data_IF_665614328341
#
_entry.id   IF_665614328341
#
_cell.length_a   1.000
_cell.length_b   1.000
_cell.length_c   1.000
_cell.angle_alpha   90.00
_cell.angle_beta   90.00
_cell.angle_gamma   90.00
#
_symmetry.space_group_name_H-M   'P 1'
#
loop_
_entity.id
_entity.type
_entity.pdbx_description
1 polymer ?
#
# COMPACT_ATOMS: atom_id res chain seq x y z
N UNK A 1 30.97 -6.77 -16.78
CA UNK A 1 30.14 -6.29 -18.06
C UNK A 1 28.64 -7.84 -18.07
N UNK A 2 29.21 -8.33 -18.98
CA UNK A 2 28.18 -9.83 -18.93
C UNK A 2 27.64 -10.04 -17.76
N UNK A 3 28.38 -11.00 -16.71
CA UNK A 3 27.66 -10.86 -15.45
C UNK A 3 26.33 -9.98 -15.16
N UNK A 4 26.41 -8.88 -15.14
CA UNK A 4 25.62 -7.27 -14.97
C UNK A 4 24.32 -7.68 -16.09
N UNK A 5 24.59 -7.94 -17.17
CA UNK A 5 23.31 -8.43 -18.09
C UNK A 5 22.85 -8.90 -18.10
N UNK A 6 23.33 -10.35 -17.65
CA UNK A 6 22.95 -11.55 -16.65
C UNK A 6 21.56 -11.46 -15.78
N UNK A 7 22.65 -10.48 -14.42
CA UNK A 7 21.65 -10.28 -13.62
C UNK A 7 20.39 -9.49 -14.16
N UNK A 8 20.67 -8.35 -15.15
CA UNK A 8 19.49 -6.99 -15.54
C UNK A 8 18.14 -8.33 -16.45
N UNK A 9 18.34 -8.78 -17.03
CA UNK A 9 17.93 -10.38 -17.55
C UNK A 9 17.43 -10.76 -17.15
N UNK A 10 17.77 -11.46 -16.22
CA UNK A 10 16.91 -12.44 -15.08
C UNK A 10 16.15 -11.58 -14.24
N UNK A 11 16.06 -10.01 -13.74
CA UNK A 11 15.70 -9.02 -13.21
C UNK A 11 14.35 -8.63 -14.05
N UNK A 12 14.46 -8.65 -15.51
CA UNK A 12 13.62 -8.77 -15.98
C UNK A 12 12.61 -9.58 -16.71
N UNK A 13 12.97 -10.46 -16.50
CA UNK A 13 12.62 -11.81 -16.83
C UNK A 13 11.30 -12.71 -15.56
N UNK A 14 11.54 -12.22 -14.32
CA UNK A 14 10.96 -11.96 -13.43
C UNK A 14 9.86 -10.91 -12.56
N UNK A 15 9.95 -9.87 -13.74
CA UNK A 15 9.03 -9.04 -13.74
C UNK A 15 7.69 -9.39 -14.61
N UNK A 16 8.11 -9.76 -15.34
CA UNK A 16 7.02 -10.87 -16.20
C UNK A 16 5.98 -11.22 -16.23
N UNK A 17 6.08 -12.53 -14.92
CA UNK A 17 5.34 -13.41 -14.37
C UNK A 17 4.76 -13.23 -13.04
N UNK A 18 4.95 -11.24 -12.91
CA UNK A 18 4.57 -10.99 -11.64
C UNK A 18 2.59 -10.75 -11.79
N UNK A 19 2.05 -11.58 -11.07
CA UNK A 19 0.37 -11.17 -11.28
C UNK A 19 0.40 -9.64 -9.82
N UNK A 20 1.19 -8.88 -9.96
CA UNK A 20 0.85 -7.77 -9.50
C UNK A 20 0.04 -6.78 -10.48
N UNK A 21 -1.13 -5.98 -8.85
CA UNK A 21 -1.99 -5.14 -9.55
C UNK A 21 -1.39 -4.08 -10.59
N UNK A 22 -2.02 -4.01 -11.91
CA UNK A 22 -1.98 -3.10 -12.84
C UNK A 22 -2.22 -1.71 -12.62
N UNK A 23 -3.54 -1.87 -12.21
CA UNK A 23 -3.59 -0.31 -11.40
C UNK A 23 -2.77 0.76 -11.05
N UNK A 24 -2.84 1.80 -11.34
CA UNK A 24 -1.71 3.13 -11.31
C UNK A 24 -1.49 2.90 -9.84
N UNK A 25 -0.50 2.70 -9.12
CA UNK A 25 -0.37 3.45 -7.93
C UNK A 25 0.01 4.89 -7.67
N UNK A 26 -1.18 5.06 -7.07
CA UNK A 26 -1.43 7.06 -6.34
C UNK A 26 -2.41 6.77 -5.67
N UNK A 27 -1.91 7.56 -4.75
CA UNK A 27 -2.68 7.85 -3.07
C UNK A 27 -3.94 8.51 -3.81
N UNK A 28 -4.53 8.56 -4.15
CA UNK A 28 -5.97 9.09 -5.51
C UNK A 28 -6.48 7.76 -6.43
N UNK A 29 -6.71 7.19 -5.99
CA UNK A 29 -6.91 5.76 -6.85
C UNK A 29 -7.83 6.47 -8.03
N UNK A 30 -8.06 6.02 -9.06
CA UNK A 30 -9.23 5.99 -9.79
C UNK A 30 -10.44 5.28 -9.12
N UNK A 31 -11.60 5.87 -9.11
CA UNK A 31 -12.31 5.48 -7.81
C UNK A 31 -12.96 3.91 -8.57
N UNK A 32 -12.25 3.01 -8.05
CA UNK A 32 -12.48 1.52 -8.46
C UNK A 32 -12.27 0.61 -7.22
N UNK A 33 -13.33 -0.43 -7.56
CA UNK A 33 -13.77 -1.81 -6.29
C UNK A 33 -12.48 -2.03 -6.28
N UNK A 34 -12.06 -3.02 -5.12
CA UNK A 34 -11.14 -3.70 -4.82
C UNK A 34 -11.50 -5.34 -5.77
N UNK A 35 -10.45 -5.90 -6.20
CA UNK A 35 -11.12 -7.09 -6.66
C UNK A 35 -11.72 -7.60 -6.25
N UNK A 36 -12.86 -8.72 -6.96
CA UNK A 36 -13.22 -9.57 -6.18
C UNK A 36 -12.73 -10.86 -5.85
N UNK A 37 -13.05 -11.43 -4.60
CA UNK A 37 -12.61 -12.93 -4.51
C UNK A 37 -10.97 -13.26 -3.90
N UNK A 38 -10.39 -11.82 -4.37
CA UNK A 38 -8.70 -11.03 -4.29
C UNK A 38 -8.97 -10.40 -2.94
N UNK A 39 -7.83 -11.26 -1.96
CA UNK A 39 -7.29 -10.26 -1.39
C UNK A 39 -5.91 -9.93 -1.18
N UNK A 40 -6.00 -8.33 -1.18
CA UNK A 40 -5.11 -7.58 -1.44
C UNK A 40 -4.43 -7.27 0.05
N UNK A 41 -3.37 -7.16 0.31
CA UNK A 41 -2.62 -6.61 1.35
C UNK A 41 -1.25 -5.49 1.26
N UNK A 42 -1.94 -4.24 2.01
CA UNK A 42 -0.77 -3.33 1.72
C UNK A 42 -0.15 -3.25 2.68
N UNK A 43 1.19 -2.28 2.60
CA UNK A 43 1.90 -1.45 3.50
C UNK A 43 2.28 0.10 3.50
N UNK A 44 2.11 0.67 4.14
CA UNK A 44 2.42 2.38 4.23
C UNK A 44 2.91 2.61 5.48
N UNK A 45 4.37 2.64 5.11
CA UNK A 45 5.18 3.61 5.93
C UNK A 45 5.58 5.15 5.93
N UNK A 46 4.91 5.69 6.78
CA UNK A 46 5.06 7.16 6.40
C UNK A 46 5.56 8.21 7.00
N UNK A 47 7.21 8.90 6.67
CA UNK A 47 7.78 9.48 7.81
C UNK A 47 7.24 10.89 7.84
N UNK A 48 6.83 11.64 8.47
CA UNK A 48 6.98 13.22 8.84
C UNK A 48 7.88 13.57 9.30
N UNK A 49 8.85 14.61 8.85
CA UNK A 49 9.86 15.67 9.53
C UNK A 49 9.68 17.27 9.15
N UNK A 50 9.98 17.89 10.49
CA UNK A 50 9.65 19.31 10.22
C UNK A 50 10.68 19.90 9.14
N UNK A 51 11.56 19.46 8.65
CA UNK A 51 12.98 19.88 8.50
C UNK A 51 13.51 18.49 7.80
N UNK A 52 13.64 18.60 6.04
CA UNK A 52 14.98 17.50 5.78
C UNK A 52 16.62 17.80 6.04
N UNK A 53 16.64 19.04 6.41
CA UNK A 53 17.84 19.40 7.18
C UNK A 53 18.21 19.09 8.43
N UNK A 54 17.07 18.71 9.35
CA UNK A 54 17.35 17.98 10.72
C UNK A 54 15.70 17.20 11.16
N UNK A 55 16.80 15.53 10.15
CA UNK A 55 15.81 14.65 10.40
C UNK A 55 15.96 13.82 11.77
N UNK A 56 16.53 14.43 12.81
CA UNK A 56 16.51 13.67 13.97
C UNK A 56 15.38 13.78 15.03
N UNK A 57 14.00 14.81 14.60
CA UNK A 57 12.92 14.85 14.74
C UNK A 57 12.11 14.37 14.28
N UNK A 58 12.18 12.95 13.18
CA UNK A 58 11.13 12.46 12.60
C UNK A 58 10.81 11.52 13.10
N UNK A 59 9.34 11.92 12.47
CA UNK A 59 8.34 10.60 12.93
C UNK A 59 8.06 9.30 12.33
N UNK A 60 7.20 8.18 12.48
CA UNK A 60 6.56 7.69 11.39
C UNK A 60 5.64 6.80 11.59
N UNK A 61 4.52 6.80 10.79
CA UNK A 61 3.29 5.79 11.14
C UNK A 61 3.87 5.09 9.80
N UNK A 62 2.92 3.30 10.42
CA UNK A 62 3.69 2.18 10.07
C UNK A 62 1.87 2.19 9.60
N UNK A 63 1.35 1.90 8.78
CA UNK A 63 -0.08 1.24 8.40
C UNK A 63 -0.07 -0.40 7.96
N UNK A 64 -0.64 -1.06 8.06
CA UNK A 64 -1.14 -2.66 7.75
C UNK A 64 -2.52 -2.38 7.14
N UNK A 65 -2.59 -2.58 5.95
CA UNK A 65 -4.02 -2.57 5.12
C UNK A 65 -3.94 -4.31 4.66
N UNK A 66 -5.53 -4.82 4.59
CA UNK A 66 -6.31 -6.19 4.32
C UNK A 66 -7.33 -5.42 3.40
N UNK A 67 -7.65 -5.65 2.09
CA UNK A 67 -8.62 -5.38 1.67
C UNK A 67 -9.28 -6.78 0.49
N UNK A 68 -10.29 -6.29 -0.03
CA UNK A 68 -10.75 -7.47 -0.80
C UNK A 68 -12.31 -6.82 -1.54
N UNK A 69 -12.51 -7.16 -2.59
CA UNK A 69 -13.79 -6.77 -3.70
C UNK A 69 -14.98 -7.86 -2.43
N UNK A 70 -15.93 -6.83 -2.63
CA UNK A 70 -17.20 -7.93 -2.11
C UNK A 70 -18.03 -8.10 -3.33
N UNK A 71 -18.16 -7.80 -4.09
CA UNK A 71 -18.56 -8.23 -5.59
C UNK A 71 -20.10 -6.97 -5.96
N UNK A 72 -20.26 -6.43 -7.16
CA UNK A 72 -21.60 -6.02 -7.33
C UNK A 72 -20.86 -4.52 -6.74
N UNK A 73 -19.86 -3.96 -6.98
CA UNK A 73 -19.17 -2.91 -6.79
C UNK A 73 -18.96 -2.38 -5.32
N UNK A 74 -19.47 -3.34 -4.56
CA UNK A 74 -18.87 -3.42 -2.84
C UNK A 74 -17.54 -3.41 -2.56
N UNK A 75 -16.46 -3.19 -2.12
CA UNK A 75 -15.55 -3.51 -1.26
C UNK A 75 -15.07 -3.03 0.37
N UNK A 76 -14.43 -3.86 0.63
CA UNK A 76 -14.02 -3.98 2.20
C UNK A 76 -12.53 -3.69 2.39
N UNK A 77 -12.23 -3.28 4.10
CA UNK A 77 -11.17 -2.81 3.87
C UNK A 77 -10.40 -2.80 4.96
N UNK A 78 -9.81 -3.12 6.03
CA UNK A 78 -9.49 -3.25 7.33
C UNK A 78 -7.63 -2.43 7.37
N UNK A 79 -7.89 -1.36 8.32
CA UNK A 79 -6.33 -0.85 8.39
C UNK A 79 -6.01 -1.27 9.90
N UNK A 80 -4.88 -1.28 10.08
CA UNK A 80 -3.87 -1.40 11.64
C UNK A 80 -3.14 -0.28 11.16
N UNK A 81 -2.77 0.90 12.50
CA UNK A 81 -2.05 1.87 12.13
C UNK A 81 -1.06 1.84 13.80
N UNK A 82 0.37 2.47 13.33
CA UNK A 82 1.54 2.04 14.41
C UNK A 82 1.82 3.44 14.16
N UNK A 83 2.46 4.27 15.64
CA UNK A 83 3.36 5.32 15.15
C UNK A 83 4.30 5.13 15.77
N UNK A 84 5.18 5.60 15.88
CA UNK A 84 6.48 6.21 16.66
C UNK A 84 6.90 7.28 16.37
N UNK A 85 6.87 8.32 17.56
CA UNK A 85 7.92 9.13 17.59
C UNK A 85 9.42 9.17 17.60
N UNK A 86 9.72 10.08 17.30
CA UNK A 86 11.52 10.53 17.00
C UNK A 86 12.33 9.69 18.11
N UNK A 87 11.66 9.41 19.70
CA UNK A 87 12.44 9.37 20.63
C UNK A 87 11.67 7.80 21.04
N UNK A 88 10.55 7.53 20.33
CA UNK A 88 9.66 6.46 21.59
C UNK A 88 9.67 5.38 20.62
N UNK A 89 8.98 4.21 21.58
CA UNK A 89 8.95 3.12 20.50
C UNK A 89 7.49 3.30 19.63
N UNK A 90 7.91 2.25 18.79
CA UNK A 90 6.53 1.85 18.29
C UNK A 90 5.20 1.70 19.03
N UNK A 91 3.90 2.14 18.66
CA UNK A 91 2.89 1.88 19.30
C UNK A 91 1.43 1.65 18.87
N UNK A 92 0.84 0.87 18.98
CA UNK A 92 -0.67 0.73 18.02
C UNK A 92 -1.00 2.10 18.18
N UNK A 93 -1.84 2.80 17.29
CA UNK A 93 -2.55 3.70 17.52
C UNK A 93 -4.42 3.72 17.39
N UNK A 94 -4.38 2.87 16.30
CA UNK A 94 -6.08 2.57 15.78
C UNK A 94 -5.91 1.43 14.69
N UNK A 95 -7.26 0.88 14.36
CA UNK A 95 -7.89 0.54 13.38
C UNK A 95 -8.97 1.12 12.73
N UNK A 96 -8.78 0.71 11.71
CA UNK A 96 -9.60 1.58 10.72
C UNK A 96 -10.53 0.66 10.00
N UNK A 97 -11.95 0.62 9.72
CA UNK A 97 -13.16 -1.00 8.94
C UNK A 97 -13.50 0.73 7.85
N UNK A 98 -13.25 0.43 6.36
CA UNK A 98 -14.13 0.95 4.93
C UNK A 98 -14.53 0.18 4.46
N UNK A 99 -15.95 0.51 4.60
CA UNK A 99 -17.19 -0.10 3.40
C UNK A 99 -16.58 0.57 2.35
N UNK A 100 -16.70 0.51 0.77
CA UNK A 100 -16.91 1.48 -0.19
C UNK A 100 -18.14 0.67 -1.12
N UNK A 101 -19.01 1.20 -2.08
CA UNK A 101 -19.74 1.32 -2.91
C UNK A 101 -19.73 2.06 -3.98
N UNK A 102 -18.77 1.61 -5.55
CA UNK A 102 -18.66 2.43 -6.49
C UNK A 102 -20.07 2.72 -7.16
N UNK A 103 -20.75 3.94 -7.11
CA UNK A 103 -21.87 4.61 -7.87
C UNK A 103 -21.56 4.64 -9.14
N UNK A 104 -20.31 4.75 -9.59
CA UNK A 104 -20.26 4.59 -11.50
C UNK A 104 -18.65 3.13 -11.43
N UNK A 105 -19.01 2.49 -12.73
CA UNK A 105 -17.83 1.70 -13.17
C UNK A 105 -18.20 0.23 -12.32
N UNK A 106 -19.33 -0.09 -11.91
CA UNK A 106 -19.67 -1.47 -11.42
C UNK A 106 -19.47 -2.48 -12.15
N UNK A 107 -19.40 -1.93 -13.66
CA UNK A 107 -19.39 -3.28 -14.91
C UNK A 107 -17.98 -3.97 -14.97
#
# INVERSE_FOLDING_TARGET
>A
MIRFMFVLIFSFLILGVLFADRRPFVWTYIYSPGHVEVIEAENYLTFDTKSLSDITNTSFDYQFEVETGLGGGWDFAMYNVFKQSSTGSLRYDSSKFRFRYAIFGGD
#
